data_IF_415204071996
#
_entry.id   IF_415204071996
#
_cell.length_a   1.000
_cell.length_b   1.000
_cell.length_c   1.000
_cell.angle_alpha   90.00
_cell.angle_beta   90.00
_cell.angle_gamma   90.00
#
_symmetry.space_group_name_H-M   'P 1'
#
loop_
_entity.id
_entity.type
_entity.pdbx_description
1 polymer ?
#
# COMPACT_ATOMS: atom_id res chain seq x y z
N UNK A 1 63.73 -8.23 36.51
CA UNK A 1 63.97 -9.16 38.01
C UNK A 1 63.57 -8.36 39.00
N UNK A 2 64.09 -6.55 38.82
CA UNK A 2 63.50 -5.64 39.85
C UNK A 2 62.37 -5.04 39.91
N UNK A 3 61.18 -5.44 39.33
CA UNK A 3 60.10 -5.08 39.46
C UNK A 3 59.52 -6.07 39.99
N UNK A 4 59.83 -7.44 40.00
CA UNK A 4 58.92 -8.34 41.02
C UNK A 4 59.13 -8.58 42.63
N UNK A 5 60.87 -7.73 42.88
CA UNK A 5 60.85 -7.68 44.51
C UNK A 5 60.65 -6.57 44.54
N UNK A 6 59.55 -5.32 43.76
CA UNK A 6 59.24 -3.69 44.70
C UNK A 6 57.71 -4.80 44.74
N UNK A 7 57.02 -5.34 44.28
CA UNK A 7 55.94 -5.67 43.88
C UNK A 7 55.47 -6.39 45.22
N UNK A 8 56.95 -7.53 45.87
CA UNK A 8 56.87 -8.63 46.95
C UNK A 8 57.11 -7.43 48.37
N UNK A 9 57.60 -6.51 48.48
CA UNK A 9 58.27 -5.52 49.67
C UNK A 9 56.42 -4.75 49.43
N UNK A 10 56.11 -4.49 48.67
CA UNK A 10 54.33 -3.69 49.18
C UNK A 10 53.44 -4.64 49.43
N UNK A 11 53.63 -5.91 48.99
CA UNK A 11 53.11 -6.87 49.36
C UNK A 11 52.93 -7.30 50.97
N UNK A 12 54.07 -7.35 51.34
CA UNK A 12 54.27 -7.32 52.74
C UNK A 12 54.02 -6.59 54.25
N UNK A 13 53.95 -5.31 53.69
CA UNK A 13 53.50 -4.20 54.27
C UNK A 13 52.22 -3.83 55.16
N UNK A 14 51.19 -4.52 54.29
CA UNK A 14 49.66 -4.40 54.48
C UNK A 14 49.03 -5.80 55.02
N UNK A 15 48.37 -5.26 56.39
CA UNK A 15 47.91 -6.70 57.14
C UNK A 15 46.93 -7.26 56.15
N UNK A 16 46.13 -8.24 57.11
CA UNK A 16 45.28 -9.34 56.33
C UNK A 16 44.10 -8.67 55.60
N UNK A 17 43.72 -7.71 55.86
CA UNK A 17 42.40 -6.77 56.07
C UNK A 17 42.54 -6.10 54.77
N UNK A 18 43.84 -5.02 54.78
CA UNK A 18 43.73 -4.32 53.55
C UNK A 18 44.10 -5.51 52.17
N UNK A 19 44.87 -6.58 52.24
CA UNK A 19 44.44 -7.80 51.08
C UNK A 19 43.34 -8.26 50.78
N UNK A 20 42.07 -8.42 52.16
CA UNK A 20 41.44 -8.84 51.29
C UNK A 20 40.44 -7.58 50.84
N UNK A 21 40.63 -6.62 51.40
CA UNK A 21 39.96 -5.45 50.98
C UNK A 21 40.10 -4.88 49.33
N UNK A 22 41.74 -5.00 49.08
CA UNK A 22 42.20 -5.08 47.65
C UNK A 22 41.49 -6.19 46.84
N UNK A 23 41.69 -7.57 46.75
CA UNK A 23 41.17 -8.20 46.64
C UNK A 23 39.36 -7.84 45.98
N UNK A 24 38.90 -7.53 47.27
CA UNK A 24 37.25 -7.21 47.09
C UNK A 24 37.26 -5.98 45.80
N UNK A 25 38.13 -5.05 46.01
CA UNK A 25 37.94 -4.23 45.24
C UNK A 25 38.48 -4.41 43.68
N UNK A 26 39.30 -4.78 43.38
CA UNK A 26 39.54 -5.72 42.32
C UNK A 26 38.45 -6.35 42.19
N UNK A 27 38.30 -7.28 42.84
CA UNK A 27 36.60 -8.06 42.26
C UNK A 27 35.80 -7.44 41.88
N UNK A 28 35.14 -6.41 42.64
CA UNK A 28 33.92 -5.08 42.17
C UNK A 28 34.71 -4.23 40.90
N UNK A 29 35.95 -3.99 40.29
CA UNK A 29 35.98 -3.41 39.40
C UNK A 29 36.29 -4.14 38.47
N UNK A 30 36.71 -5.87 38.16
CA UNK A 30 36.30 -6.73 37.42
C UNK A 30 34.87 -7.13 36.95
N UNK A 31 34.14 -6.90 38.12
CA UNK A 31 32.73 -7.06 37.44
C UNK A 31 31.76 -5.82 37.11
N UNK A 32 32.59 -4.27 37.39
CA UNK A 32 32.27 -3.52 36.18
C UNK A 32 32.63 -3.21 35.66
N UNK A 33 34.02 -3.95 34.97
CA UNK A 33 34.46 -3.59 33.72
C UNK A 33 33.69 -5.28 32.41
N UNK A 34 33.47 -5.97 33.01
CA UNK A 34 32.69 -6.78 32.48
C UNK A 34 31.17 -6.48 31.92
N UNK A 35 30.54 -5.09 31.50
CA UNK A 35 29.48 -4.64 30.66
C UNK A 35 30.11 -4.62 29.26
N UNK A 36 29.63 -5.70 28.98
CA UNK A 36 29.77 -5.70 26.93
C UNK A 36 28.91 -4.95 26.92
N UNK A 37 29.64 -3.78 25.88
CA UNK A 37 28.75 -2.67 25.18
C UNK A 37 27.52 -3.43 24.60
N UNK A 38 26.08 -2.98 24.83
CA UNK A 38 24.77 -3.92 24.42
C UNK A 38 25.05 -2.87 22.92
N UNK A 39 25.27 -3.65 22.28
CA UNK A 39 25.23 -3.14 20.65
C UNK A 39 23.68 -2.80 20.15
N UNK A 40 23.63 -1.54 19.60
CA UNK A 40 22.31 -1.38 19.26
C UNK A 40 21.63 -2.12 18.07
N UNK A 41 20.46 -2.27 17.62
CA UNK A 41 19.96 -2.91 16.57
C UNK A 41 19.74 -1.54 15.47
N UNK A 42 20.67 -1.48 14.73
CA UNK A 42 20.66 -0.64 13.75
C UNK A 42 19.43 -1.09 12.46
N UNK A 43 18.27 0.24 12.43
CA UNK A 43 17.50 -0.22 11.35
C UNK A 43 17.42 1.00 10.63
N UNK A 44 17.22 1.33 9.16
CA UNK A 44 17.18 1.79 8.35
C UNK A 44 16.02 2.11 8.01
N UNK A 45 15.65 2.62 6.74
CA UNK A 45 14.20 2.79 5.94
C UNK A 45 14.41 1.80 4.64
N UNK A 46 15.38 1.21 4.45
CA UNK A 46 15.37 0.02 3.63
C UNK A 46 14.77 -1.06 4.16
N UNK A 47 15.19 -1.21 5.53
CA UNK A 47 14.21 -2.22 6.11
C UNK A 47 12.97 -1.91 6.29
N UNK A 48 12.43 -1.10 6.50
CA UNK A 48 10.92 -0.89 5.85
C UNK A 48 10.19 -1.06 4.87
N UNK A 49 11.01 -0.53 3.48
CA UNK A 49 10.96 -0.80 2.39
C UNK A 49 10.84 -2.28 2.40
N UNK A 50 11.59 -2.99 2.98
CA UNK A 50 11.30 -4.83 2.67
C UNK A 50 10.60 -5.07 3.15
N UNK A 51 9.77 -4.77 4.24
CA UNK A 51 8.70 -5.16 5.03
C UNK A 51 7.58 -5.17 4.10
N UNK A 52 7.19 -4.10 3.72
CA UNK A 52 6.06 -3.71 2.74
C UNK A 52 6.30 -4.21 1.48
N UNK A 53 7.60 -4.93 0.96
CA UNK A 53 7.91 -5.62 -1.09
C UNK A 53 7.48 -6.94 0.03
N UNK A 54 7.97 -7.61 1.08
CA UNK A 54 7.38 -8.97 1.77
C UNK A 54 6.02 -8.74 1.56
N UNK A 55 5.42 -8.19 2.25
CA UNK A 55 3.75 -8.02 2.22
C UNK A 55 3.16 -7.92 0.91
N UNK A 56 3.79 -6.93 -0.28
CA UNK A 56 3.68 -7.32 -1.62
C UNK A 56 3.64 -8.56 -2.55
N UNK A 57 4.89 -9.14 -2.35
CA UNK A 57 4.76 -10.34 -3.03
C UNK A 57 4.14 -11.39 -2.25
N UNK A 58 3.76 -11.12 -1.02
CA UNK A 58 2.28 -12.18 -0.85
C UNK A 58 0.89 -12.22 -1.31
N UNK A 59 0.73 -10.51 -1.49
CA UNK A 59 -0.23 -10.12 -1.82
C UNK A 59 -0.66 -10.44 -3.38
N UNK A 60 0.29 -10.32 -4.56
CA UNK A 60 0.24 -10.77 -5.94
C UNK A 60 0.22 -12.65 -5.99
N UNK A 61 0.70 -13.11 -4.90
CA UNK A 61 0.97 -14.68 -4.48
C UNK A 61 -0.74 -15.04 -4.37
N UNK A 62 -1.14 -14.55 -3.13
CA UNK A 62 -2.31 -15.00 -2.64
C UNK A 62 -3.67 -13.61 -3.33
N UNK A 63 -2.97 -12.97 -4.43
CA UNK A 63 -4.46 -12.60 -5.59
C UNK A 63 -5.02 -11.99 -5.32
N UNK A 64 -4.94 -10.58 -4.22
CA UNK A 64 -6.05 -9.95 -3.76
C UNK A 64 -6.60 -8.88 -4.72
N UNK A 65 -7.52 -8.80 -4.71
CA UNK A 65 -8.24 -7.73 -5.19
C UNK A 65 -7.88 -5.99 -5.16
N UNK A 66 -7.76 -5.06 -6.22
CA UNK A 66 -7.13 -4.01 -5.69
C UNK A 66 -7.84 -3.34 -4.96
N UNK A 67 -9.12 -3.30 -4.36
CA UNK A 67 -10.03 -2.40 -3.39
C UNK A 67 -9.16 -3.37 -1.62
N UNK A 68 -9.38 -4.89 -1.99
CA UNK A 68 -8.74 -5.51 -0.63
C UNK A 68 -6.78 -5.19 -0.75
N UNK A 69 -6.58 -5.08 -1.66
CA UNK A 69 -5.28 -4.62 -1.47
C UNK A 69 -4.72 -3.61 -0.93
N UNK A 70 -5.36 -2.51 -1.38
CA UNK A 70 -5.83 -0.98 -0.26
C UNK A 70 -5.60 -1.05 0.81
N UNK A 71 -6.43 -2.02 1.74
CA UNK A 71 -6.75 -2.84 2.84
C UNK A 71 -5.27 -3.26 3.67
N UNK A 72 -5.05 -4.19 3.23
CA UNK A 72 -3.65 -4.56 3.50
C UNK A 72 -2.18 -3.79 3.69
N UNK A 73 -2.45 -2.79 2.94
CA UNK A 73 -1.79 -2.06 2.73
C UNK A 73 -1.71 -0.48 3.92
N UNK A 74 -2.87 -0.51 4.39
CA UNK A 74 -3.53 1.10 5.03
C UNK A 74 -3.17 0.70 6.50
N UNK A 75 -3.62 -0.69 7.17
CA UNK A 75 -3.12 -0.87 8.61
C UNK A 75 -1.92 -1.08 9.06
N UNK A 76 -1.65 -1.89 8.44
CA UNK A 76 -0.06 -2.49 9.03
C UNK A 76 0.70 -0.75 8.79
N UNK A 77 0.29 0.06 7.85
CA UNK A 77 0.89 1.81 8.05
C UNK A 77 0.99 1.85 9.56
N UNK A 78 -0.37 2.46 9.62
CA UNK A 78 -0.75 2.94 10.83
C UNK A 78 -0.47 2.27 11.80
N UNK A 79 -0.36 1.00 11.71
CA UNK A 79 0.19 0.09 13.12
C UNK A 79 1.59 0.94 13.49
N UNK A 80 2.44 0.71 12.38
CA UNK A 80 3.90 1.10 12.07
C UNK A 80 3.86 2.44 12.63
N UNK A 81 2.94 4.06 12.27
CA UNK A 81 3.32 4.62 12.61
C UNK A 81 2.80 5.01 13.78
N UNK A 82 1.81 4.72 14.45
CA UNK A 82 1.46 4.75 15.75
C UNK A 82 2.40 4.70 16.78
N UNK A 83 3.34 3.50 16.39
CA UNK A 83 4.26 2.95 16.86
C UNK A 83 5.55 4.25 17.58
N UNK A 84 5.73 5.01 15.84
CA UNK A 84 6.74 6.04 15.76
C UNK A 84 6.29 7.64 16.56
N UNK A 85 5.02 7.08 16.27
CA UNK A 85 4.62 9.08 17.05
C UNK A 85 4.97 8.62 18.95
N UNK A 86 5.35 7.39 19.53
CA UNK A 86 5.86 7.27 20.56
C UNK A 86 6.94 7.30 21.15
N UNK A 87 8.29 6.87 20.26
CA UNK A 87 9.45 7.62 20.00
C UNK A 87 9.75 9.26 19.67
N UNK A 88 8.91 10.01 18.71
CA UNK A 88 9.28 10.71 17.88
C UNK A 88 7.92 12.14 18.13
N UNK A 89 8.22 13.13 19.13
CA UNK A 89 6.99 14.10 19.26
C UNK A 89 6.57 15.24 17.80
N UNK A 90 7.51 15.27 16.84
CA UNK A 90 7.31 15.61 15.38
C UNK A 90 5.93 15.00 14.46
N UNK A 91 5.91 13.70 14.71
CA UNK A 91 4.93 12.77 14.49
C UNK A 91 3.72 12.80 15.26
N UNK A 92 2.47 13.44 14.88
CA UNK A 92 0.98 13.24 15.78
C UNK A 92 0.23 11.94 15.48
N UNK A 93 -0.02 11.22 16.43
CA UNK A 93 -0.94 10.43 16.51
C UNK A 93 -2.16 10.51 15.90
N UNK A 94 -2.20 9.41 15.07
CA UNK A 94 -3.67 9.41 13.94
C UNK A 94 -5.47 9.39 14.81
N UNK A 95 -5.41 8.83 16.27
CA UNK A 95 -5.88 8.42 17.29
C UNK A 95 -6.65 10.21 17.36
N UNK A 96 -7.91 9.53 17.06
CA UNK A 96 -9.54 11.03 16.91
C UNK A 96 -9.28 11.65 15.60
N UNK A 97 -8.08 11.47 14.83
CA UNK A 97 -8.41 11.81 13.23
C UNK A 97 -8.99 10.66 12.23
N UNK A 98 -8.26 9.55 12.92
CA UNK A 98 -9.01 8.28 11.91
C UNK A 98 -10.44 8.12 12.57
N UNK A 99 -11.27 7.06 12.12
CA UNK A 99 -12.79 6.65 12.05
C UNK A 99 -12.99 5.57 13.26
N UNK A 100 -13.21 6.24 14.71
CA UNK A 100 -12.76 5.32 15.73
C UNK A 100 -11.82 4.37 16.39
N UNK A 101 -10.57 5.24 15.36
CA UNK A 101 -9.26 5.15 15.94
C UNK A 101 -9.23 5.42 17.32
N UNK A 102 -9.34 5.02 18.64
CA UNK A 102 -8.44 5.03 19.67
C UNK A 102 -6.87 4.80 20.17
N UNK A 103 -6.46 5.59 21.35
CA UNK A 103 -5.24 6.00 21.28
C UNK A 103 -4.30 4.67 22.26
N UNK A 104 -3.19 4.51 20.86
CA UNK A 104 -2.45 3.16 21.14
C UNK A 104 -2.11 2.98 22.84
N UNK A 105 -1.56 1.83 23.39
CA UNK A 105 -0.80 1.88 24.42
C UNK A 105 0.31 3.04 25.01
N UNK A 106 0.63 3.57 25.67
CA UNK A 106 1.88 3.79 25.62
C UNK A 106 2.96 3.01 25.79
N UNK A 107 4.43 3.66 25.39
CA UNK A 107 5.30 2.78 25.25
C UNK A 107 5.85 3.18 27.24
N UNK A 108 6.44 2.09 27.50
CA UNK A 108 6.63 1.82 29.03
C UNK A 108 7.97 2.48 29.03
N UNK A 109 8.04 3.71 29.93
CA UNK A 109 9.44 4.50 29.99
C UNK A 109 10.90 3.82 30.49
N UNK A 110 10.69 2.77 31.23
CA UNK A 110 11.15 1.92 32.20
C UNK A 110 11.82 0.34 31.24
N UNK A 111 11.93 0.43 29.60
CA UNK A 111 12.06 -0.51 29.38
C UNK A 111 13.12 0.16 28.12
N UNK A 112 14.21 -0.63 27.46
CA UNK A 112 14.74 -0.25 26.50
C UNK A 112 14.19 -0.82 25.03
N UNK A 113 13.25 0.10 24.56
CA UNK A 113 12.92 -0.05 23.55
C UNK A 113 12.68 0.92 22.36
N UNK A 114 13.49 0.04 21.41
CA UNK A 114 13.52 0.36 19.54
C UNK A 114 12.64 0.95 18.77
N UNK A 115 12.05 1.74 18.81
CA UNK A 115 10.67 2.13 18.26
C UNK A 115 10.81 1.83 17.04
N UNK A 116 12.08 1.38 16.27
CA UNK A 116 12.01 1.44 14.87
C UNK A 116 11.52 -0.44 14.46
N UNK A 117 12.62 -0.70 15.64
CA UNK A 117 12.49 -2.38 15.44
C UNK A 117 10.84 -2.56 15.98
N UNK A 118 10.06 -2.08 16.73
CA UNK A 118 8.62 -2.26 17.67
C UNK A 118 7.64 -1.66 16.10
N UNK A 119 8.20 -0.13 15.54
CA UNK A 119 7.64 -0.25 13.75
C UNK A 119 7.55 -1.71 12.92
N UNK A 120 8.53 -2.12 12.75
CA UNK A 120 8.62 -3.50 11.80
C UNK A 120 7.89 -4.65 12.23
N UNK A 121 8.01 -4.81 13.73
CA UNK A 121 7.16 -5.99 13.97
C UNK A 121 5.59 -5.76 13.97
N UNK A 122 4.91 -4.21 14.75
CA UNK A 122 3.61 -3.75 14.20
C UNK A 122 3.29 -3.73 12.87
N UNK A 123 4.05 -3.45 11.55
CA UNK A 123 3.72 -3.74 10.66
C UNK A 123 3.52 -5.07 10.10
N UNK A 124 4.68 -5.90 10.46
CA UNK A 124 4.24 -7.65 10.20
C UNK A 124 3.17 -8.43 10.70
N UNK A 125 3.17 -8.10 12.18
CA UNK A 125 2.39 -8.64 12.61
C UNK A 125 0.66 -8.52 12.38
N UNK A 126 0.24 -7.32 12.14
CA UNK A 126 -0.66 -6.61 11.51
C UNK A 126 -0.76 -7.07 10.33
N UNK A 127 0.24 -7.09 9.41
CA UNK A 127 0.48 -7.67 7.52
C UNK A 127 0.01 -8.93 7.26
N UNK A 128 0.44 -9.99 8.46
CA UNK A 128 0.77 -11.26 8.26
C UNK A 128 -0.74 -11.80 8.74
N UNK A 129 -1.85 -11.13 9.62
CA UNK A 129 -3.24 -11.78 9.87
C UNK A 129 -4.28 -11.37 8.54
N UNK A 130 -3.84 -10.00 7.51
CA UNK A 130 -4.62 -9.61 6.20
C UNK A 130 -4.36 -10.24 5.03
N UNK A 131 -3.31 -10.95 4.85
CA UNK A 131 -3.35 -12.50 3.66
C UNK A 131 -2.90 -13.74 4.10
N UNK A 132 -3.06 -14.73 3.22
CA UNK A 132 -3.66 -15.95 3.46
C UNK A 132 -2.36 -17.04 3.40
N UNK A 133 -0.98 -16.46 2.66
CA UNK A 133 -0.21 -17.55 2.94
C UNK A 133 0.87 -16.57 4.17
N UNK A 134 0.13 -16.58 5.34
CA UNK A 134 0.88 -16.34 6.37
C UNK A 134 1.91 -16.55 6.74
N UNK A 135 2.40 -17.76 6.48
CA UNK A 135 3.93 -18.54 6.49
C UNK A 135 4.76 -17.64 5.91
N UNK A 136 4.71 -16.93 4.53
CA UNK A 136 5.62 -16.27 4.21
C UNK A 136 6.06 -15.14 5.02
N UNK A 137 5.32 -14.46 5.23
CA UNK A 137 5.49 -12.82 6.10
C UNK A 137 5.77 -13.68 7.59
N UNK A 138 6.16 -14.96 8.25
CA UNK A 138 6.40 -15.36 9.66
C UNK A 138 7.72 -15.64 9.27
N UNK A 139 8.12 -16.43 7.56
CA UNK A 139 9.31 -16.99 7.42
C UNK A 139 9.90 -15.57 7.50
N UNK A 140 9.90 -14.49 6.52
CA UNK A 140 10.71 -13.52 6.44
C UNK A 140 10.66 -12.58 8.43
N UNK A 141 9.92 -12.46 8.75
CA UNK A 141 9.66 -12.18 10.12
C UNK A 141 11.04 -13.08 11.16
N UNK A 142 10.63 -13.84 10.85
CA UNK A 142 11.48 -14.60 12.11
C UNK A 142 12.69 -14.80 11.32
N UNK A 143 13.20 -14.55 10.18
CA UNK A 143 14.51 -14.12 10.20
C UNK A 143 15.26 -13.04 10.38
N UNK A 144 14.92 -12.01 10.70
CA UNK A 144 14.79 -10.63 10.79
C UNK A 144 15.12 -10.84 12.52
N UNK A 145 13.99 -11.70 13.05
CA UNK A 145 13.73 -12.04 14.87
C UNK A 145 15.12 -12.56 15.30
N UNK A 146 15.58 -13.77 14.53
CA UNK A 146 17.05 -14.31 15.13
C UNK A 146 18.36 -13.36 15.01
N UNK A 147 18.24 -12.46 13.65
CA UNK A 147 19.33 -11.48 13.20
C UNK A 147 19.10 -10.21 14.93
N UNK A 148 18.16 -9.70 14.80
CA UNK A 148 18.15 -8.59 16.59
C UNK A 148 17.99 -9.40 17.58
N UNK A 149 17.74 -10.49 17.70
CA UNK A 149 17.67 -11.06 19.18
C UNK A 149 19.66 -11.73 19.16
N UNK A 150 20.08 -11.52 18.28
CA UNK A 150 21.53 -12.39 18.46
C UNK A 150 22.23 -10.80 18.62
N UNK A 151 22.07 -9.64 18.37
CA UNK A 151 22.60 -8.38 18.27
C UNK A 151 22.85 -7.86 19.75
N UNK A 152 21.18 -7.79 20.20
CA UNK A 152 20.60 -7.29 21.55
C UNK A 152 19.52 -7.80 22.12
N UNK A 153 19.47 -8.90 22.89
CA UNK A 153 18.49 -9.75 22.92
C UNK A 153 17.18 -9.16 24.04
N UNK A 154 18.05 -8.30 25.14
CA UNK A 154 17.46 -7.16 25.74
C UNK A 154 16.17 -6.09 25.28
N UNK A 155 17.02 -5.66 24.12
CA UNK A 155 16.27 -4.36 23.86
C UNK A 155 15.09 -4.78 22.62
N UNK A 156 15.72 -5.62 21.84
CA UNK A 156 14.48 -7.04 20.77
C UNK A 156 13.43 -7.62 21.60
N UNK A 157 13.35 -8.03 22.75
CA UNK A 157 12.35 -8.24 23.33
C UNK A 157 11.40 -7.24 24.01
N UNK A 158 12.13 -6.39 24.84
CA UNK A 158 11.05 -5.05 24.81
C UNK A 158 10.52 -4.87 23.57
N UNK A 159 11.24 -4.06 22.47
CA UNK A 159 11.13 -3.78 21.57
C UNK A 159 9.66 -4.32 20.85
N UNK A 160 10.00 -6.37 20.27
CA UNK A 160 8.86 -6.37 19.94
C UNK A 160 7.54 -6.82 20.57
N UNK A 161 8.08 -6.58 22.21
CA UNK A 161 6.76 -6.92 23.18
C UNK A 161 5.65 -5.66 23.21
N UNK A 162 6.52 -4.85 22.43
CA UNK A 162 5.88 -2.85 22.29
C UNK A 162 5.11 -3.06 21.05
N UNK A 163 5.78 -3.62 19.93
CA UNK A 163 5.23 -3.64 18.58
C UNK A 163 3.77 -4.41 18.29
N UNK A 164 3.97 -5.91 19.14
CA UNK A 164 3.22 -6.53 19.29
C UNK A 164 1.66 -6.11 20.24
N UNK A 165 1.87 -5.49 21.39
CA UNK A 165 1.03 -5.02 21.94
C UNK A 165 0.03 -3.63 20.92
N UNK A 166 1.13 -2.62 20.66
CA UNK A 166 0.13 -2.12 18.94
C UNK A 166 -0.16 -2.81 18.17
N UNK A 167 0.09 -3.98 17.44
CA UNK A 167 -0.83 -4.40 16.58
C UNK A 167 -1.92 -5.27 17.16
N UNK A 168 -1.52 -5.53 18.27
CA UNK A 168 -2.95 -6.45 18.87
C UNK A 168 -4.30 -5.09 18.55
N UNK A 169 -3.98 -3.65 19.40
CA UNK A 169 -5.04 -2.82 19.51
C UNK A 169 -5.42 -2.74 17.91
N UNK A 170 -4.48 -2.32 17.08
CA UNK A 170 -4.51 -2.15 15.73
C UNK A 170 -5.67 -3.32 14.98
N UNK A 171 -5.52 -4.40 15.61
CA UNK A 171 -6.40 -5.51 14.55
C UNK A 171 -7.46 -5.67 15.33
N UNK A 172 -7.72 -5.10 17.05
CA UNK A 172 -9.31 -5.08 17.63
C UNK A 172 -9.67 -3.78 16.68
N UNK A 173 -9.10 -3.01 16.76
CA UNK A 173 -9.64 -1.79 15.87
C UNK A 173 -9.84 -2.04 14.20
N UNK A 174 -9.10 -3.02 13.69
CA UNK A 174 -9.45 -3.12 11.91
C UNK A 174 -10.16 -4.72 11.97
N UNK A 175 -11.03 -5.27 13.18
CA UNK A 175 -11.82 -6.40 13.09
C UNK A 175 -13.33 -5.86 12.90
N UNK A 176 -13.50 -4.26 13.49
CA UNK A 176 -14.77 -3.77 13.49
C UNK A 176 -15.17 -3.02 12.51
N UNK A 177 -14.17 -2.96 11.10
CA UNK A 177 -14.22 -2.11 10.07
C UNK A 177 -15.20 -2.65 8.85
N UNK A 178 -16.01 -3.75 9.22
CA UNK A 178 -17.12 -4.09 8.35
C UNK A 178 -16.78 -5.40 7.81
N UNK A 179 -15.00 -5.68 7.13
CA UNK A 179 -14.90 -6.39 6.02
C UNK A 179 -15.24 -7.81 6.06
N UNK A 180 -15.03 -8.49 7.51
CA UNK A 180 -15.30 -9.44 7.42
C UNK A 180 -17.40 -9.77 7.39
N UNK A 181 -18.11 -9.26 7.62
CA UNK A 181 -19.39 -8.92 7.44
C UNK A 181 -19.61 -8.70 6.11
N UNK A 182 -18.78 -8.55 4.98
CA UNK A 182 -18.96 -7.65 4.26
C UNK A 182 -19.00 -9.49 2.89
N UNK A 183 -18.02 -10.26 3.63
CA UNK A 183 -16.99 -11.47 2.98
C UNK A 183 -18.72 -12.58 2.90
N UNK A 184 -19.67 -12.94 3.92
CA UNK A 184 -21.25 -13.55 3.33
C UNK A 184 -22.65 -12.70 3.16
N UNK A 185 -22.06 -11.45 2.42
CA UNK A 185 -23.20 -10.72 1.58
C UNK A 185 -23.57 -11.03 0.58
N UNK A 186 -24.45 -11.03 -0.20
CA UNK A 186 -24.87 -11.86 -1.70
C UNK A 186 -23.88 -11.10 -2.81
N UNK A 187 -23.96 -11.75 -3.82
CA UNK A 187 -23.16 -11.49 -5.16
C UNK A 187 -23.46 -10.40 -5.40
N UNK A 188 -22.98 -9.42 -6.62
CA UNK A 188 -23.58 -8.78 -7.86
C UNK A 188 -24.96 -9.62 -8.29
N UNK A 189 -26.08 -8.76 -8.65
CA UNK A 189 -27.23 -9.67 -9.61
C UNK A 189 -27.09 -8.42 -10.90
N UNK A 190 -26.52 -9.68 -11.83
CA UNK A 190 -26.46 -9.28 -13.06
C UNK A 190 -27.77 -9.22 -13.83
N UNK A 191 -27.92 -7.65 -14.93
CA UNK A 191 -29.53 -8.40 -15.19
C UNK A 191 -29.43 -7.53 -16.97
N UNK A 192 -29.55 -8.40 -17.26
CA UNK A 192 -29.13 -8.82 -18.65
C UNK A 192 -30.34 -7.96 -19.75
N UNK A 193 -31.63 -7.95 -19.03
CA UNK A 193 -32.56 -6.89 -19.80
C UNK A 193 -32.06 -5.52 -19.63
N UNK A 194 -31.51 -4.86 -18.96
CA UNK A 194 -31.41 -3.67 -18.96
C UNK A 194 -29.66 -3.51 -19.67
N UNK A 195 -29.67 -3.07 -20.93
CA UNK A 195 -28.93 -2.50 -22.38
C UNK A 195 -27.27 -1.78 -21.21
N UNK A 196 -27.76 -0.53 -20.04
CA UNK A 196 -27.00 -0.19 -19.82
C UNK A 196 -26.26 -0.86 -18.35
N UNK A 197 -26.20 -1.86 -18.18
CA UNK A 197 -26.26 -2.54 -16.88
C UNK A 197 -25.20 -3.42 -17.28
N UNK A 198 -24.04 -3.47 -16.28
CA UNK A 198 -22.84 -3.88 -16.24
C UNK A 198 -23.08 -5.85 -16.11
N UNK A 199 -22.58 -6.50 -17.15
CA UNK A 199 -22.23 -7.81 -17.38
C UNK A 199 -20.81 -8.50 -17.41
N UNK A 200 -20.76 -9.62 -16.62
CA UNK A 200 -19.26 -10.59 -16.71
C UNK A 200 -19.06 -10.18 -18.53
N UNK A 201 -17.66 -10.10 -18.78
CA UNK A 201 -16.87 -10.07 -20.00
C UNK A 201 -16.18 -11.74 -19.84
N UNK A 202 -15.77 -11.91 -21.37
CA UNK A 202 -14.74 -12.80 -21.91
C UNK A 202 -14.03 -12.57 -21.04
N UNK A 203 -12.90 -13.45 -21.08
CA UNK A 203 -13.15 -15.12 -21.44
C UNK A 203 -13.64 -15.50 -19.62
N UNK A 204 -13.46 -15.04 -18.96
CA UNK A 204 -13.77 -15.63 -17.44
C UNK A 204 -15.16 -15.62 -16.98
N UNK A 205 -15.94 -14.44 -17.51
CA UNK A 205 -17.27 -14.31 -17.24
C UNK A 205 -16.92 -14.57 -15.55
N UNK A 206 -16.13 -13.41 -14.94
CA UNK A 206 -16.04 -13.67 -13.48
C UNK A 206 -17.24 -12.68 -12.98
N UNK A 207 -17.96 -12.93 -11.86
CA UNK A 207 -18.35 -11.99 -10.69
C UNK A 207 -17.93 -10.84 -10.58
N UNK A 208 -18.65 -9.60 -10.44
CA UNK A 208 -18.48 -8.52 -10.25
C UNK A 208 -17.60 -8.35 -8.79
N UNK A 209 -16.49 -8.18 -8.69
CA UNK A 209 -15.50 -8.19 -7.41
C UNK A 209 -15.86 -6.63 -6.36
N UNK A 210 -15.85 -7.24 -5.34
CA UNK A 210 -16.38 -6.67 -4.27
C UNK A 210 -17.79 -5.40 -4.54
N UNK A 211 -18.79 -6.57 -4.29
CA UNK A 211 -20.05 -5.22 -4.68
C UNK A 211 -20.42 -4.61 -3.64
N UNK A 212 -20.03 -4.60 -2.27
CA UNK A 212 -20.55 -3.90 -0.98
C UNK A 212 -19.18 -3.42 -0.37
N UNK A 213 -18.12 -3.11 -1.48
CA UNK A 213 -16.81 -2.08 -0.63
C UNK A 213 -17.06 -1.25 -0.02
N UNK A 214 -18.27 -0.67 -0.76
CA UNK A 214 -18.73 0.73 -0.06
C UNK A 214 -19.42 0.74 1.88
N UNK A 215 -19.63 -0.78 2.12
CA UNK A 215 -19.70 -1.01 3.61
C UNK A 215 -18.99 -0.74 4.28
N UNK A 216 -17.39 -0.64 3.57
CA UNK A 216 -16.25 -0.93 4.67
C UNK A 216 -16.06 0.45 5.58
N UNK A 217 -15.76 0.20 6.61
CA UNK A 217 -15.08 1.77 7.66
C UNK A 217 -14.17 2.79 6.78
N UNK A 218 -14.49 3.79 6.22
CA UNK A 218 -13.14 4.64 5.65
C UNK A 218 -12.51 5.32 6.43
N UNK A 219 -11.54 5.08 6.58
CA UNK A 219 -10.52 5.50 7.58
C UNK A 219 -10.54 7.46 7.57
N UNK A 220 -10.72 8.30 6.91
CA UNK A 220 -10.85 9.51 7.36
C UNK A 220 -12.22 10.36 6.29
N UNK A 221 -12.35 9.89 5.37
CA UNK A 221 -13.71 10.45 4.70
C UNK A 221 -15.07 10.00 5.20
N UNK A 222 -15.90 11.20 5.55
CA UNK A 222 -17.12 11.17 6.54
C UNK A 222 -18.19 9.87 5.95
N UNK A 223 -18.45 9.75 4.89
CA UNK A 223 -18.69 7.97 3.89
C UNK A 223 -18.48 8.00 2.76
N UNK A 224 -18.50 6.99 2.46
CA UNK A 224 -18.13 6.04 0.67
C UNK A 224 -18.78 7.27 -0.13
N UNK A 225 -19.73 7.60 0.07
CA UNK A 225 -20.39 8.53 -1.16
C UNK A 225 -19.86 10.32 -1.23
N UNK A 226 -19.24 10.54 -0.31
CA UNK A 226 -18.50 11.67 0.45
C UNK A 226 -18.32 12.56 -1.21
N UNK A 227 -17.36 12.01 -1.77
CA UNK A 227 -16.86 12.48 -3.36
C UNK A 227 -17.50 11.51 -4.59
N UNK A 228 -18.65 11.24 -4.54
CA UNK A 228 -20.15 11.32 -5.72
C UNK A 228 -19.40 11.76 -6.61
N UNK A 229 -19.22 11.70 -8.03
CA UNK A 229 -18.59 12.00 -8.98
C UNK A 229 -20.06 12.88 -9.75
N UNK A 230 -19.59 13.84 -10.84
CA UNK A 230 -20.81 14.39 -11.72
C UNK A 230 -21.12 13.01 -12.68
N UNK A 231 -22.22 12.69 -12.95
CA UNK A 231 -23.17 11.78 -13.74
C UNK A 231 -22.36 11.15 -14.85
N UNK A 232 -22.19 10.22 -15.19
CA UNK A 232 -21.53 9.97 -16.96
C UNK A 232 -22.71 10.24 -17.83
N UNK A 233 -22.26 10.02 -19.24
CA UNK A 233 -23.04 10.83 -20.10
C UNK A 233 -24.34 9.60 -19.88
N UNK A 234 -25.64 9.86 -20.29
CA UNK A 234 -26.94 9.06 -20.48
C UNK A 234 -26.51 8.19 -21.38
N UNK A 235 -26.74 7.15 -20.64
CA UNK A 235 -26.80 6.01 -22.28
C UNK A 235 -27.60 5.94 -22.87
N UNK A 236 -27.38 5.53 -23.89
CA UNK A 236 -28.01 5.80 -25.62
C UNK A 236 -26.87 5.38 -26.89
N UNK A 237 -27.46 4.42 -27.39
CA UNK A 237 -27.12 4.08 -28.83
C UNK A 237 -27.03 4.58 -30.09
N UNK A 238 -27.64 5.81 -29.97
CA UNK A 238 -28.05 7.25 -31.11
C UNK A 238 -26.97 7.48 -31.49
N UNK A 239 -26.36 7.59 -32.66
CA UNK A 239 -25.15 8.65 -32.84
C UNK A 239 -24.85 9.84 -32.40
N UNK A 240 -25.66 10.79 -32.35
CA UNK A 240 -25.37 11.97 -31.81
C UNK A 240 -25.13 12.22 -30.49
N UNK A 241 -25.58 11.22 -29.36
CA UNK A 241 -25.26 11.12 -28.40
C UNK A 241 -24.35 11.33 -27.71
N UNK A 242 -23.85 11.62 -26.22
CA UNK A 242 -22.48 12.24 -26.05
C UNK A 242 -22.11 10.37 -25.70
N UNK A 243 -22.71 9.80 -25.23
CA UNK A 243 -22.35 7.73 -25.08
C UNK A 243 -22.11 7.60 -26.11
N UNK A 244 -22.52 7.66 -27.17
CA UNK A 244 -22.24 6.59 -28.05
C UNK A 244 -20.69 7.45 -29.57
N UNK A 245 -20.85 8.68 -28.70
CA UNK A 245 -18.95 9.16 -29.43
C UNK A 245 -17.83 8.53 -28.06
N UNK A 246 -18.43 8.67 -27.16
CA UNK A 246 -17.63 7.67 -26.13
C UNK A 246 -17.34 6.71 -26.64
N UNK A 247 -17.86 5.98 -26.62
CA UNK A 247 -18.29 4.25 -27.00
C UNK A 247 -17.23 4.33 -28.47
N UNK A 248 -17.60 5.20 -29.34
CA UNK A 248 -16.98 4.84 -30.84
C UNK A 248 -15.34 5.33 -30.42
N UNK A 249 -14.96 6.92 -29.67
CA UNK A 249 -13.79 7.09 -29.69
C UNK A 249 -12.90 5.68 -28.47
N UNK A 250 -13.63 4.83 -28.04
CA UNK A 250 -12.83 3.52 -27.46
C UNK A 250 -12.48 2.80 -28.31
N UNK A 251 -13.56 2.69 -29.53
CA UNK A 251 -13.51 1.48 -30.56
C UNK A 251 -12.71 1.87 -31.53
N UNK A 252 -12.42 3.58 -31.83
CA UNK A 252 -11.47 4.02 -32.74
C UNK A 252 -9.71 3.74 -32.30
N UNK A 253 -9.65 3.90 -31.05
CA UNK A 253 -8.55 4.51 -30.17
C UNK A 253 -7.63 2.85 -30.35
N UNK A 254 -8.53 1.71 -30.20
CA UNK A 254 -8.48 0.17 -30.01
C UNK A 254 -7.95 -0.35 -31.48
N UNK A 255 -8.21 0.37 -32.19
CA UNK A 255 -8.11 -0.26 -33.88
C UNK A 255 -7.21 0.47 -34.29
N UNK A 256 -6.66 1.98 -34.09
CA UNK A 256 -5.57 2.36 -33.99
C UNK A 256 -4.05 1.71 -33.18
N UNK A 257 -4.44 1.52 -32.79
CA UNK A 257 -3.20 0.28 -31.70
C UNK A 257 -3.05 -0.64 -32.35
N UNK A 258 -3.73 -1.47 -32.66
CA UNK A 258 -3.94 -2.99 -33.34
C UNK A 258 -3.46 -2.53 -34.70
N UNK A 259 -3.43 -1.30 -35.05
CA UNK A 259 -2.75 -1.01 -37.05
C UNK A 259 -1.59 -0.56 -36.33
N UNK A 260 -1.04 0.02 -35.82
CA UNK A 260 0.50 0.39 -34.83
C UNK A 260 1.58 -0.52 -34.62
N UNK A 261 0.54 -1.27 -34.05
CA UNK A 261 1.37 -3.22 -33.48
C UNK A 261 2.26 -2.67 -32.31
N UNK A 262 3.09 -3.74 -32.20
CA UNK A 262 4.04 -3.47 -31.22
C UNK A 262 5.07 -2.38 -31.14
N UNK A 263 4.71 -1.21 -31.63
CA UNK A 263 5.53 -0.16 -31.94
C UNK A 263 4.77 0.99 -31.82
N UNK A 264 3.74 0.63 -31.13
CA UNK A 264 3.02 1.64 -30.42
C UNK A 264 3.46 2.06 -28.86
N UNK A 265 3.54 3.38 -28.81
CA UNK A 265 3.93 3.87 -27.05
C UNK A 265 2.27 3.98 -26.74
N UNK A 266 1.00 4.07 -26.88
CA UNK A 266 -0.38 3.66 -26.62
C UNK A 266 -0.12 2.29 -25.66
N UNK A 267 0.17 1.27 -26.56
CA UNK A 267 -0.16 -0.26 -26.16
C UNK A 267 0.97 -0.15 -25.04
N UNK A 268 2.27 0.39 -24.81
CA UNK A 268 3.58 0.11 -24.14
C UNK A 268 2.40 0.96 -22.53
N UNK A 269 2.13 2.13 -23.13
CA UNK A 269 1.22 3.02 -21.54
C UNK A 269 0.16 1.91 -21.26
N UNK A 270 -0.30 1.27 -22.08
CA UNK A 270 -1.57 0.55 -21.81
C UNK A 270 -0.83 -0.65 -21.02
N UNK A 271 -0.27 -1.25 -20.88
CA UNK A 271 0.56 -2.11 -20.34
C UNK A 271 1.47 -2.06 -19.36
N UNK A 272 2.33 -1.02 -19.23
CA UNK A 272 2.85 -0.66 -18.05
C UNK A 272 1.26 -0.42 -16.76
N UNK A 273 0.46 0.21 -17.37
CA UNK A 273 -0.49 0.70 -15.87
C UNK A 273 -1.62 -0.47 -16.02
N UNK A 274 -1.95 -1.73 -16.66
CA UNK A 274 -2.87 -2.25 -16.84
C UNK A 274 -2.83 -2.80 -15.09
N UNK A 275 -1.78 -3.10 -14.51
CA UNK A 275 -2.08 -3.39 -13.10
C UNK A 275 -3.31 -4.50 -13.09
N UNK A 276 -3.65 -5.29 -13.62
CA UNK A 276 -4.99 -6.50 -13.38
C UNK A 276 -4.29 -7.83 -12.70
N UNK A 277 -4.52 -7.96 -11.78
CA UNK A 277 -4.24 -9.76 -11.30
C UNK A 277 -4.93 -10.59 -11.51
N UNK A 278 -5.88 -10.23 -12.33
CA UNK A 278 -7.20 -11.29 -13.25
C UNK A 278 -6.78 -11.50 -14.36
N UNK A 279 -5.61 -11.21 -14.79
CA UNK A 279 -5.49 -11.60 -16.14
C UNK A 279 -5.04 -13.07 -16.68
N UNK A 280 -5.90 -13.69 -17.35
CA UNK A 280 -5.96 -14.88 -17.50
C UNK A 280 -5.83 -15.71 -19.01
N UNK A 281 -4.66 -16.64 -18.83
CA UNK A 281 -4.32 -17.26 -20.27
C UNK A 281 -4.49 -18.88 -20.39
N UNK A 282 -5.49 -19.04 -21.20
CA UNK A 282 -6.22 -20.09 -21.88
C UNK A 282 -5.58 -20.75 -22.68
N UNK A 283 -4.63 -21.70 -22.53
CA UNK A 283 -4.20 -23.04 -23.39
C UNK A 283 -5.13 -24.31 -23.46
N UNK A 284 -5.89 -24.73 -24.23
CA UNK A 284 -6.85 -25.87 -23.97
C UNK A 284 -7.52 -25.45 -22.71
N UNK A 285 -7.21 -26.89 -22.49
CA UNK A 285 -7.93 -27.11 -20.80
C UNK A 285 -7.30 -26.51 -19.45
N UNK A 286 -6.26 -25.85 -19.89
CA UNK A 286 -4.82 -25.29 -18.62
C UNK A 286 -5.75 -23.43 -18.57
N UNK A 287 -5.90 -22.88 -17.35
CA UNK A 287 -6.16 -21.41 -17.68
C UNK A 287 -4.86 -21.05 -16.10
N UNK A 288 -4.02 -20.30 -16.47
CA UNK A 288 -2.73 -19.50 -16.42
C UNK A 288 -3.06 -18.38 -15.84
N UNK A 289 -2.77 -17.58 -14.31
CA UNK A 289 -2.52 -16.52 -14.50
C UNK A 289 -1.39 -15.53 -14.79
N UNK A 290 -1.65 -14.47 -15.04
CA UNK A 290 -0.08 -13.75 -14.80
C UNK A 290 0.06 -13.13 -14.11
N UNK A 291 0.78 -13.15 -13.48
CA UNK A 291 1.35 -12.24 -12.01
C UNK A 291 1.43 -10.48 -11.94
N UNK A 292 0.84 -9.70 -11.54
CA UNK A 292 0.66 -8.38 -11.49
C UNK A 292 0.35 -7.79 -10.24
N UNK A 293 0.95 -6.53 -10.24
CA UNK A 293 0.67 -5.66 -8.92
C UNK A 293 -0.29 -5.40 -9.25
N UNK A 294 -1.16 -4.92 -8.54
CA UNK A 294 -2.18 -3.67 -8.21
C UNK A 294 -2.66 -2.56 -8.33
N UNK A 295 -3.06 -1.43 -8.71
CA UNK A 295 -2.95 0.10 -9.00
C UNK A 295 -2.43 0.54 -7.86
N UNK A 296 -3.29 -0.05 -6.42
CA UNK A 296 -2.27 0.20 -5.07
C UNK A 296 -0.83 0.29 -4.75
N UNK A 297 -0.57 -0.95 -5.09
CA UNK A 297 0.80 -1.36 -5.26
C UNK A 297 1.73 -0.74 -5.94
N UNK A 298 1.56 -0.24 -7.22
CA UNK A 298 2.03 0.18 -7.75
C UNK A 298 2.25 1.82 -7.24
N UNK A 299 1.12 2.27 -6.63
CA UNK A 299 1.25 3.54 -6.04
C UNK A 299 2.46 3.74 -4.80
N UNK A 300 2.26 2.19 -3.88
CA UNK A 300 3.12 2.21 -2.84
C UNK A 300 4.62 1.99 -3.21
N UNK A 301 5.07 1.86 -4.38
CA UNK A 301 6.17 1.32 -4.77
C UNK A 301 6.48 3.09 -5.54
N UNK A 302 5.64 3.59 -6.22
CA UNK A 302 6.01 5.13 -6.72
C UNK A 302 6.83 5.71 -4.87
N UNK A 303 5.78 5.57 -4.30
CA UNK A 303 5.92 5.99 -2.63
C UNK A 303 7.54 5.36 -2.19
N UNK A 304 8.10 4.46 -2.35
CA UNK A 304 8.96 3.95 -2.01
C UNK A 304 10.29 4.39 -2.75
N UNK A 305 10.29 4.74 -4.27
CA UNK A 305 11.27 5.72 -5.33
C UNK A 305 11.25 6.77 -4.89
N UNK A 306 9.99 7.95 -4.62
CA UNK A 306 10.19 8.40 -4.16
C UNK A 306 10.65 9.10 -2.58
N UNK A 307 10.47 8.46 -1.71
CA UNK A 307 11.47 8.24 -0.14
C UNK A 307 12.57 8.11 -0.63
N UNK A 308 13.00 6.64 -1.21
CA UNK A 308 14.67 6.52 -1.52
C UNK A 308 15.55 7.55 -2.15
N UNK A 309 14.68 8.30 -3.18
CA UNK A 309 15.45 9.31 -4.26
C UNK A 309 15.82 10.63 -2.93
N UNK A 310 15.00 11.02 -2.28
CA UNK A 310 14.99 12.39 -1.23
C UNK A 310 15.55 11.75 -0.18
N UNK A 311 16.38 10.45 0.18
CA UNK A 311 17.30 10.27 1.18
C UNK A 311 16.48 10.05 2.73
N UNK A 312 14.78 9.91 2.18
CA UNK A 312 13.88 10.48 3.61
C UNK A 312 13.96 9.58 4.74
N UNK A 313 14.72 9.68 6.17
CA UNK A 313 14.66 8.67 6.89
C UNK A 313 13.60 8.14 7.59
N UNK A 314 13.78 6.97 8.52
CA UNK A 314 12.91 5.93 8.50
C UNK A 314 11.19 6.31 9.09
N UNK A 315 11.48 7.77 9.64
CA UNK A 315 9.96 7.69 10.04
C UNK A 315 9.77 8.43 9.10
N UNK A 316 9.89 9.80 8.32
CA UNK A 316 9.55 10.14 7.17
C UNK A 316 8.35 9.37 6.33
N UNK A 317 10.31 7.82 5.90
CA UNK A 317 9.28 7.13 5.34
C UNK A 317 7.72 6.93 5.84
N UNK A 318 7.97 5.82 6.74
CA UNK A 318 6.76 5.17 7.46
C UNK A 318 5.25 6.77 7.07
N UNK A 319 5.75 7.56 7.79
CA UNK A 319 4.85 8.86 7.52
C UNK A 319 4.54 9.00 5.87
N UNK A 320 5.38 8.71 5.07
CA UNK A 320 4.82 9.00 3.66
C UNK A 320 3.75 7.71 2.91
N UNK A 321 4.82 6.81 3.35
CA UNK A 321 3.44 5.40 3.06
C UNK A 321 2.28 5.39 3.71
N UNK A 322 2.10 6.17 5.21
CA UNK A 322 0.76 5.71 5.60
C UNK A 322 -0.18 6.67 5.21
N UNK A 323 0.25 8.20 4.71
CA UNK A 323 -0.64 8.85 4.37
C UNK A 323 -1.11 8.89 2.89
N UNK A 324 -0.25 7.71 2.16
CA UNK A 324 -0.38 7.23 0.87
C UNK A 324 -1.73 6.06 1.03
N UNK A 325 -1.24 5.55 2.06
CA UNK A 325 -2.39 4.20 1.90
C UNK A 325 -3.39 4.44 2.03
N UNK A 326 -3.30 5.68 3.40
CA UNK A 326 -4.90 6.19 4.00
C UNK A 326 -5.50 6.54 2.32
N UNK A 327 -4.97 7.55 2.14
CA UNK A 327 -5.63 8.31 0.88
C UNK A 327 -6.24 7.24 -0.40
N UNK A 328 -5.37 6.06 -0.42
CA UNK A 328 -5.19 4.95 -1.95
C UNK A 328 -6.53 4.00 -1.40
N UNK A 329 -6.86 3.90 0.42
CA UNK A 329 -7.89 2.93 0.45
C UNK A 329 -9.03 3.83 -0.17
N UNK A 330 -9.47 5.19 0.92
CA UNK A 330 -10.50 5.81 0.79
C UNK A 330 -10.87 5.76 -0.46
N UNK A 331 -9.83 6.22 -1.48
CA UNK A 331 -10.03 6.23 -2.83
C UNK A 331 -11.04 5.14 -3.19
N UNK A 332 -10.55 3.62 -2.82
CA UNK A 332 -10.90 2.75 -3.39
C UNK A 332 -12.82 2.72 -3.14
N UNK A 333 -12.76 3.41 -1.75
CA UNK A 333 -14.17 2.81 -1.02
C UNK A 333 -14.97 3.93 -1.82
N UNK A 334 -14.52 4.99 -2.08
CA UNK A 334 -15.25 6.08 -2.91
C UNK A 334 -15.56 5.78 -4.08
N UNK A 335 -14.81 5.49 -5.27
CA UNK A 335 -14.47 4.80 -6.54
C UNK A 335 -15.96 3.32 -6.71
N UNK A 336 -15.84 2.48 -5.90
CA UNK A 336 -16.39 1.04 -5.49
C UNK A 336 -17.93 1.79 -5.13
N UNK A 337 -17.97 2.69 -4.29
CA UNK A 337 -19.56 3.21 -4.19
C UNK A 337 -20.01 3.72 -5.30
N UNK A 338 -19.27 4.58 -6.39
CA UNK A 338 -20.00 4.91 -7.62
C UNK A 338 -19.93 3.72 -8.80
N UNK A 339 -19.05 2.65 -8.64
CA UNK A 339 -19.27 1.79 -9.45
C UNK A 339 -20.21 0.65 -9.53
N UNK A 340 -20.74 0.75 -8.24
CA UNK A 340 -21.90 -0.28 -7.84
C UNK A 340 -23.43 0.62 -7.79
N UNK A 341 -23.20 2.19 -7.43
CA UNK A 341 -24.62 2.86 -7.83
C UNK A 341 -24.39 3.39 -9.15
N UNK A 342 -23.67 3.32 -10.47
CA UNK A 342 -24.31 3.61 -11.52
C UNK A 342 -24.00 2.26 -12.21
N UNK A 343 -23.14 1.08 -11.90
CA UNK A 343 -23.40 0.06 -12.52
C UNK A 343 -23.23 0.17 -14.38
N UNK A 344 -22.54 0.84 -14.31
CA UNK A 344 -22.68 0.79 -16.14
C UNK A 344 -21.70 0.07 -16.59
N UNK A 345 -22.40 -0.71 -17.74
CA UNK A 345 -21.84 -1.29 -18.80
C UNK A 345 -20.21 -1.06 -19.61
N UNK A 346 -19.08 -2.29 -19.84
CA UNK A 346 -17.88 -1.46 -20.33
C UNK A 346 -17.60 -1.92 -21.99
N UNK A 347 -17.37 -1.06 -22.42
CA UNK A 347 -17.01 -0.97 -24.00
C UNK A 347 -16.82 -2.19 -25.05
N UNK A 348 -16.07 -3.09 -24.33
CA UNK A 348 -16.14 -4.36 -25.27
C UNK A 348 -17.55 -4.95 -25.42
N UNK A 349 -18.46 -4.84 -24.48
CA UNK A 349 -19.41 -5.24 -24.70
C UNK A 349 -20.81 -4.83 -25.60
N UNK A 350 -20.74 -3.60 -25.77
CA UNK A 350 -21.46 -2.98 -26.36
C UNK A 350 -20.78 -2.51 -28.13
N UNK A 351 -19.58 -2.72 -28.26
CA UNK A 351 -19.31 -2.49 -29.29
C UNK A 351 -18.90 -3.94 -29.97
N UNK A 352 -19.07 -5.24 -29.41
CA UNK A 352 -19.44 -6.34 -29.92
C UNK A 352 -20.73 -6.75 -30.00
N UNK A 353 -21.78 -5.86 -29.30
CA UNK A 353 -23.37 -6.53 -29.89
C UNK A 353 -23.51 -5.26 -31.04
N UNK A 354 -22.74 -4.43 -30.92
CA UNK A 354 -23.92 -3.06 -32.39
C UNK A 354 -22.81 -2.64 -32.79
N UNK A 355 -21.47 -3.00 -32.90
CA UNK A 355 -20.22 -2.16 -33.83
C UNK A 355 -19.69 -2.96 -34.28
N UNK A 356 -18.93 -4.07 -33.98
CA UNK A 356 -18.09 -5.02 -34.37
C UNK A 356 -17.79 -6.19 -33.09
N UNK A 357 -18.31 -7.37 -33.94
CA UNK A 357 -18.06 -8.45 -33.32
C UNK A 357 -17.04 -9.42 -33.08
N UNK A 358 -15.72 -8.85 -33.62
CA UNK A 358 -14.78 -9.39 -33.58
C UNK A 358 -13.51 -8.69 -33.60
N UNK A 359 -13.80 -7.14 -32.85
CA UNK A 359 -13.34 -6.26 -31.96
C UNK A 359 -12.93 -6.65 -30.54
N UNK A 360 -11.46 -6.55 -30.10
CA UNK A 360 -10.87 -6.97 -29.12
C UNK A 360 -10.51 -5.72 -28.10
N UNK A 361 -10.33 -5.62 -26.53
CA UNK A 361 -9.50 -4.39 -26.25
C UNK A 361 -8.05 -4.73 -25.95
N UNK A 362 -7.66 -3.93 -25.95
CA UNK A 362 -6.24 -4.20 -25.84
C UNK A 362 -6.17 -4.60 -24.24
N UNK A 363 -6.60 -3.81 -23.53
CA UNK A 363 -6.47 -4.93 -22.15
C UNK A 363 -7.59 -5.93 -22.01
N UNK A 364 -7.43 -7.05 -21.39
CA UNK A 364 -9.05 -7.95 -20.97
C UNK A 364 -9.10 -7.24 -19.99
N UNK A 365 -10.78 -7.18 -19.84
CA UNK A 365 -11.67 -5.80 -19.21
C UNK A 365 -11.50 -6.73 -17.96
N UNK A 366 -11.74 -5.67 -16.57
CA UNK A 366 -11.33 -6.18 -15.40
C UNK A 366 -13.20 -6.60 -14.83
N UNK A 367 -13.46 -7.30 -14.20
CA UNK A 367 -14.25 -8.17 -13.93
C UNK A 367 -15.36 -6.67 -12.42
N UNK A 368 -15.50 -5.68 -12.86
CA UNK A 368 -16.25 -5.02 -12.21
C UNK A 368 -16.76 -4.11 -13.04
N UNK A 369 -18.01 -3.41 -12.49
CA UNK A 369 -18.88 -2.01 -13.64
C UNK A 369 -17.90 -0.84 -14.01
N UNK A 370 -18.30 -0.29 -14.88
CA UNK A 370 -17.16 0.71 -15.63
C UNK A 370 -16.84 1.74 -14.62
N UNK A 371 -17.99 2.53 -14.02
CA UNK A 371 -17.94 4.24 -14.14
C UNK A 371 -17.77 4.08 -12.53
N UNK A 372 -16.74 5.04 -11.68
CA UNK A 372 -15.47 5.34 -12.63
C UNK A 372 -14.69 4.41 -12.84
N UNK A 373 -13.23 5.20 -13.53
CA UNK A 373 -12.19 4.42 -13.33
C UNK A 373 -11.10 4.22 -12.14
N UNK A 374 -11.31 2.76 -11.75
CA UNK A 374 -10.44 2.92 -10.80
C UNK A 374 -8.71 2.86 -9.99
N UNK A 375 -8.18 3.35 -11.73
CA UNK A 375 -7.35 3.89 -11.87
C UNK A 375 -7.18 5.21 -11.43
N UNK A 376 -8.26 5.96 -12.43
CA UNK A 376 -7.98 7.19 -12.31
C UNK A 376 -8.49 7.91 -11.27
N UNK A 377 -9.20 7.46 -9.90
CA UNK A 377 -8.97 7.85 -8.62
C UNK A 377 -7.78 7.69 -7.85
N UNK A 378 -7.65 6.70 -7.96
CA UNK A 378 -6.60 6.06 -7.12
C UNK A 378 -5.37 7.00 -7.12
N UNK A 379 -5.12 6.90 -8.65
CA UNK A 379 -3.86 7.96 -9.41
C UNK A 379 -3.52 9.44 -8.81
N UNK A 380 -5.02 9.72 -9.13
CA UNK A 380 -5.05 10.91 -8.27
C UNK A 380 -5.38 11.36 -6.65
N UNK A 381 -5.52 10.75 -6.95
CA UNK A 381 -5.76 10.41 -4.78
C UNK A 381 -3.82 10.24 -4.56
N UNK A 382 -3.24 9.34 -4.98
CA UNK A 382 -2.07 8.84 -4.39
C UNK A 382 -1.08 10.26 -4.64
N UNK A 383 -1.09 10.87 -6.17
CA UNK A 383 -0.21 11.53 -6.99
C UNK A 383 -0.61 12.94 -5.73
N UNK A 384 -1.61 13.72 -5.46
CA UNK A 384 -2.02 14.32 -5.07
C UNK A 384 -1.20 14.54 -3.41
N UNK A 385 -1.34 13.02 -2.36
CA UNK A 385 -0.94 13.08 -1.76
C UNK A 385 0.93 13.05 -1.68
N UNK A 386 1.22 12.50 -2.94
CA UNK A 386 2.75 12.58 -2.95
C UNK A 386 3.24 13.91 -2.94
N UNK A 387 2.38 14.83 -3.90
CA UNK A 387 2.81 16.09 -4.40
C UNK A 387 3.28 16.45 -2.96
N UNK A 388 2.20 16.93 -2.39
CA UNK A 388 2.05 17.65 -0.67
C UNK A 388 3.43 16.74 -0.45
N UNK A 389 3.90 16.13 -0.16
CA UNK A 389 4.89 15.51 0.62
C UNK A 389 6.48 15.43 0.49
N UNK A 390 6.62 15.26 -0.82
CA UNK A 390 7.82 15.66 -1.73
C UNK A 390 8.02 16.44 -2.83
N UNK A 391 7.22 17.19 -2.88
CA UNK A 391 7.08 18.52 -4.03
C UNK A 391 6.11 18.26 -5.21
N UNK A 392 6.04 19.34 -5.61
CA UNK A 392 5.43 19.21 -6.80
C UNK A 392 6.90 19.24 -8.20
N UNK A 393 6.77 18.97 -9.45
CA UNK A 393 7.83 19.10 -10.26
C UNK A 393 8.64 18.04 -10.06
N UNK A 394 8.14 16.40 -9.09
CA UNK A 394 9.28 15.55 -8.55
C UNK A 394 9.52 14.62 -9.87
N UNK A 395 10.42 14.82 -10.31
CA UNK A 395 10.61 13.27 -11.47
C UNK A 395 11.21 12.60 -11.02
N UNK A 396 10.75 11.17 -11.39
CA UNK A 396 11.35 9.62 -11.04
C UNK A 396 11.13 9.19 -12.34
N UNK A 397 11.82 7.72 -11.73
CA UNK A 397 12.05 6.81 -12.75
C UNK A 397 11.53 5.59 -12.05
N UNK A 398 10.44 5.00 -12.66
CA UNK A 398 9.38 4.18 -12.29
C UNK A 398 9.72 3.13 -12.65
N UNK A 399 10.79 2.47 -11.80
CA UNK A 399 11.51 0.59 -12.10
C UNK A 399 10.04 -0.10 -11.14
N UNK A 400 8.84 0.05 -10.61
CA UNK A 400 7.97 -0.69 -10.18
C UNK A 400 8.03 -2.08 -10.58
N UNK A 401 7.28 -1.81 -12.15
CA UNK A 401 6.77 -3.00 -12.93
C UNK A 401 8.00 -3.67 -13.48
N UNK A 402 9.28 -3.40 -13.47
CA UNK A 402 10.63 -4.38 -13.86
C UNK A 402 10.49 -5.74 -13.30
N UNK A 403 10.10 -6.35 -12.44
CA UNK A 403 10.18 -7.39 -11.86
C UNK A 403 8.70 -8.24 -12.31
N UNK A 404 8.04 -7.43 -12.50
CA UNK A 404 6.55 -8.49 -13.57
C UNK A 404 6.81 -8.15 -15.12
N UNK A 405 8.10 -7.59 -15.78
CA UNK A 405 8.57 -8.10 -17.20
C UNK A 405 8.09 -7.04 -17.76
N UNK A 406 7.87 -5.73 -17.29
CA UNK A 406 7.71 -3.80 -17.85
C UNK A 406 8.80 -3.03 -18.08
N UNK A 407 9.01 -2.09 -19.18
CA UNK A 407 9.91 -1.38 -18.80
C UNK A 407 9.69 -0.37 -18.21
N UNK A 408 11.28 0.10 -17.29
CA UNK A 408 11.34 1.69 -16.46
C UNK A 408 10.46 2.86 -17.68
N UNK A 409 9.45 3.81 -16.44
CA UNK A 409 9.11 4.72 -17.19
C UNK A 409 9.66 5.90 -16.22
N UNK A 410 9.60 6.96 -17.29
CA UNK A 410 9.76 8.36 -16.47
C UNK A 410 9.33 8.93 -16.19
N UNK A 411 8.88 10.01 -15.50
CA UNK A 411 7.83 10.76 -15.00
C UNK A 411 8.76 12.38 -14.44
N UNK A 412 8.17 13.70 -14.79
CA UNK A 412 8.35 14.52 -14.43
C UNK A 412 7.76 15.24 -13.34
N UNK A 413 6.90 14.38 -13.12
CA UNK A 413 5.78 14.93 -11.34
C UNK A 413 5.09 13.10 -11.62
N UNK A 414 4.53 12.83 -10.34
CA UNK A 414 3.43 12.22 -10.01
C UNK A 414 2.10 12.97 -10.76
N UNK A 415 1.85 13.90 -10.72
CA UNK A 415 0.86 14.29 -11.90
C UNK A 415 0.59 13.92 -12.97
N UNK A 416 1.93 14.07 -13.26
CA UNK A 416 1.85 13.26 -14.95
C UNK A 416 1.94 11.71 -15.08
N UNK A 417 2.36 11.06 -14.14
CA UNK A 417 2.15 9.46 -13.88
C UNK A 417 0.72 9.31 -13.45
N UNK A 418 0.15 10.13 -12.62
CA UNK A 418 -1.69 9.92 -12.58
C UNK A 418 -2.40 9.90 -14.12
N UNK A 419 -2.05 11.26 -14.97
CA UNK A 419 -2.48 11.45 -15.90
C UNK A 419 -2.48 10.24 -16.66
N UNK A 420 -1.19 9.75 -16.75
CA UNK A 420 -0.53 8.67 -17.73
C UNK A 420 -1.05 7.62 -17.67
N UNK A 421 -1.35 6.97 -16.23
CA UNK A 421 -1.99 6.26 -15.75
C UNK A 421 -4.10 6.30 -16.09
N UNK A 422 -4.68 7.38 -16.00
CA UNK A 422 -5.82 7.39 -16.59
C UNK A 422 -5.72 7.25 -17.54
N UNK A 423 -5.43 8.08 -18.74
CA UNK A 423 -5.80 7.86 -20.04
C UNK A 423 -5.16 6.57 -20.65
N UNK A 424 -4.41 5.38 -20.02
CA UNK A 424 -4.25 4.37 -20.29
C UNK A 424 -5.05 3.33 -20.25
N UNK A 425 -6.46 3.73 -19.72
CA UNK A 425 -7.82 3.07 -19.67
C UNK A 425 -8.01 3.41 -20.95
N UNK A 426 -8.29 4.55 -21.54
CA UNK A 426 -8.51 4.68 -23.01
C UNK A 426 -8.15 3.84 -23.99
N UNK A 427 -6.78 4.01 -23.78
CA UNK A 427 -5.88 3.19 -24.83
C UNK A 427 -5.88 1.49 -24.38
N UNK A 428 -6.05 1.13 -23.38
CA UNK A 428 -6.55 -0.14 -22.92
C UNK A 428 -8.14 -0.86 -23.73
N UNK A 429 -8.93 0.21 -24.20
CA UNK A 429 -10.29 0.17 -24.54
C UNK A 429 -11.10 -0.49 -23.45
N UNK A 430 -11.00 -0.43 -21.92
CA UNK A 430 -12.35 -0.82 -21.41
C UNK A 430 -12.42 -0.10 -20.06
N UNK A 431 -12.13 1.60 -20.92
CA UNK A 431 -13.28 2.90 -19.83
C UNK A 431 -13.21 3.66 -20.98
N UNK A 432 -14.38 4.58 -20.37
CA UNK A 432 -14.56 5.60 -21.73
C UNK A 432 -14.49 6.64 -20.82
N UNK A 433 -14.24 8.02 -22.12
CA UNK A 433 -13.36 8.94 -21.46
C UNK A 433 -13.86 10.05 -20.31
N UNK A 434 -15.48 9.71 -19.70
CA UNK A 434 -16.09 9.97 -18.78
C UNK A 434 -15.34 9.73 -17.11
N UNK A 435 -15.54 8.14 -17.17
CA UNK A 435 -14.80 7.42 -16.26
C UNK A 435 -13.46 7.79 -15.88
N UNK A 436 -12.65 8.11 -16.67
CA UNK A 436 -10.98 8.67 -16.92
C UNK A 436 -11.09 9.69 -16.19
N UNK A 437 -11.84 11.33 -16.84
CA UNK A 437 -11.90 12.55 -16.89
C UNK A 437 -12.64 12.82 -15.09
N UNK A 438 -13.55 12.09 -15.23
CA UNK A 438 -14.17 12.50 -13.94
C UNK A 438 -14.03 11.46 -12.60
N UNK A 439 -12.87 10.65 -12.86
CA UNK A 439 -12.50 9.30 -11.70
C UNK A 439 -11.07 10.27 -11.36
N UNK A 440 -10.32 11.06 -12.46
CA UNK A 440 -9.36 11.41 -11.84
C UNK A 440 -9.38 12.75 -11.00
N UNK A 441 -10.43 13.65 -10.93
CA UNK A 441 -11.56 14.54 -10.36
C UNK A 441 -11.85 14.45 -8.96
N UNK A 442 -11.83 13.17 -9.16
CA UNK A 442 -12.52 12.33 -7.78
C UNK A 442 -11.44 12.17 -6.83
N UNK A 443 -10.59 11.00 -7.12
CA UNK A 443 -9.56 10.89 -6.75
C UNK A 443 -8.51 12.19 -6.72
N UNK A 444 -8.62 13.47 -7.03
CA UNK A 444 -7.72 14.61 -6.64
C UNK A 444 -8.47 15.32 -5.70
N UNK A 445 -9.66 15.29 -5.68
CA UNK A 445 -10.66 15.93 -4.60
C UNK A 445 -10.43 15.35 -3.65
N UNK A 446 -10.72 14.32 -3.38
CA UNK A 446 -10.43 13.43 -2.13
C UNK A 446 -8.70 13.30 -1.88
N UNK A 447 -8.04 13.14 -2.45
CA UNK A 447 -6.43 13.45 -1.94
C UNK A 447 -6.08 14.94 -1.21
N UNK A 448 -6.73 16.15 -1.93
CA UNK A 448 -7.12 17.33 -1.37
C UNK A 448 -7.80 17.62 0.02
N UNK A 449 -8.60 16.81 -0.01
CA UNK A 449 -9.52 16.12 1.89
C UNK A 449 -8.77 15.69 2.20
N UNK A 450 -7.93 14.51 1.91
CA UNK A 450 -6.66 13.82 3.14
C UNK A 450 -5.72 14.81 3.71
N UNK A 451 -5.24 15.27 2.62
CA UNK A 451 -3.87 16.66 3.20
C UNK A 451 -4.42 17.20 4.01
N UNK A 452 -5.77 17.75 3.97
CA UNK A 452 -6.31 19.06 4.56
C UNK A 452 -7.10 18.89 5.80
N UNK A 453 -7.40 17.23 6.32
CA UNK A 453 -8.14 16.89 7.62
C UNK A 453 -7.00 16.10 8.13
N UNK A 454 -5.60 15.67 7.62
CA UNK A 454 -4.84 14.67 8.30
C UNK A 454 -3.79 15.63 9.35
N UNK A 455 -3.36 15.90 10.24
CA UNK A 455 -2.76 16.83 11.15
C UNK A 455 -1.69 15.64 11.73
N UNK A 456 -0.67 15.27 10.81
CA UNK A 456 0.12 14.28 10.83
C UNK A 456 1.19 14.48 11.67
N UNK A 457 2.14 15.94 11.17
CA UNK A 457 3.10 16.74 11.46
C UNK A 457 2.69 17.69 12.39
N UNK A 458 3.87 17.95 13.73
CA UNK A 458 3.78 19.46 14.20
C UNK A 458 4.23 20.28 14.31
N UNK A 459 2.97 21.31 13.30
CA UNK A 459 3.56 22.59 12.81
C UNK A 459 3.84 23.54 13.85
N UNK A 460 5.79 23.73 13.45
CA UNK A 460 6.30 24.79 14.01
C UNK A 460 5.21 25.96 15.13
#
# INVERSE_FOLDING_TARGET
MEKLKFMNFLMKKTNKRQQTLFCLLSSIILCVSCQKEEKTIEITPNNYHDVVDTVTEVMVHDIFSPPVASRIYNYPNIAAYEVICQGDPMYKTLSGQLHNLSPVPQADTTKSINFKVAALVAYLEVGKELVFSENKVETYRDSLYTSWESINKRSFNDSKAYGLLVAKHIKDWLSTDRYAQTRTMPKFSVNTEDPARWQPTPPDYMDGIEPHWREIRPSIIDSASQFTPSRHPDFSLEKDSQFYKELTETYEVGNVIKEEGETSEKLQIAQFWDCNPYVSTHKGHLMFATKKITPGAHWIGICKIASKKTGSDFNKTIYAYTKTSIAIADAFISCWDEKYRSNLIRPETLINQHIDENWEPVLQTPPFPEYTSGHSVVSGAASTVLTEIFGDNFSFNDDTELKYGLPIRSFVSFNQAADEAAISRLYGGIHYRAAIDLGLEQGRNLGRFVINKLQMIAND
#
